data_IF_298248201543
#
_entry.id   IF_298248201543
#
_cell.length_a   1.000
_cell.length_b   1.000
_cell.length_c   1.000
_cell.angle_alpha   90.00
_cell.angle_beta   90.00
_cell.angle_gamma   90.00
#
_symmetry.space_group_name_H-M   'P 1'
#
loop_
_entity.id
_entity.type
_entity.pdbx_description
1 polymer ?
#
# COMPACT_ATOMS: atom_id res chain seq x y z
N UNK A 1 -17.64 -22.62 -1.23
CA UNK A 1 -18.35 -21.24 -0.65
C UNK A 1 -16.96 -20.89 0.21
N UNK A 2 -17.71 -22.18 1.47
CA UNK A 2 -16.62 -22.06 2.51
C UNK A 2 -15.21 -21.69 2.41
N UNK A 3 -14.31 -22.43 1.61
CA UNK A 3 -13.23 -22.08 1.59
C UNK A 3 -12.67 -21.14 1.05
N UNK A 4 -13.75 -20.51 -0.32
CA UNK A 4 -13.21 -19.19 -0.62
C UNK A 4 -13.40 -18.28 0.30
N UNK A 5 -14.49 -18.14 0.34
CA UNK A 5 -14.65 -17.16 1.74
C UNK A 5 -13.15 -17.18 2.66
N UNK A 6 -12.94 -18.58 3.32
CA UNK A 6 -11.91 -18.04 4.48
C UNK A 6 -10.44 -17.60 3.60
N UNK A 7 -10.56 -18.49 2.62
CA UNK A 7 -8.92 -17.51 1.70
C UNK A 7 -9.13 -15.52 1.57
N UNK A 8 -10.59 -15.73 0.89
CA UNK A 8 -10.60 -14.09 0.82
C UNK A 8 -10.47 -13.38 1.76
N UNK A 9 -11.31 -14.00 2.88
CA UNK A 9 -11.05 -13.04 4.42
C UNK A 9 -9.62 -13.32 4.75
N UNK A 10 -8.45 -13.91 4.44
CA UNK A 10 -7.86 -14.24 4.83
C UNK A 10 -5.95 -12.92 3.80
N UNK A 11 -6.72 -13.15 2.79
CA UNK A 11 -6.36 -12.15 1.74
C UNK A 11 -6.40 -10.22 2.09
N UNK A 12 -7.84 -10.49 2.44
CA UNK A 12 -8.10 -9.41 2.95
C UNK A 12 -7.42 -8.85 4.63
N UNK A 13 -7.42 -9.70 4.96
CA UNK A 13 -6.26 -9.20 6.33
C UNK A 13 -5.22 -9.16 5.95
N UNK A 14 -4.25 -9.89 5.14
CA UNK A 14 -2.83 -9.18 4.60
C UNK A 14 -2.60 -7.83 4.30
N UNK A 15 -3.52 -7.10 3.26
CA UNK A 15 -3.55 -5.78 2.53
C UNK A 15 -3.91 -5.07 3.61
N UNK A 16 -5.11 -5.08 4.31
CA UNK A 16 -5.81 -4.45 5.43
C UNK A 16 -4.43 -3.81 6.43
N UNK A 17 -4.01 -2.96 6.32
CA UNK A 17 -3.02 -2.46 7.38
C UNK A 17 -3.61 -0.99 7.63
N UNK A 18 -2.38 -0.52 8.86
CA UNK A 18 -3.03 1.20 9.01
C UNK A 18 -2.76 1.85 7.65
N UNK A 19 -2.33 2.28 7.09
CA UNK A 19 -2.72 3.04 5.46
C UNK A 19 -3.94 2.93 5.40
N UNK A 20 -4.64 2.13 5.09
CA UNK A 20 -6.23 1.41 4.26
C UNK A 20 -6.95 2.30 5.52
N UNK A 21 -6.94 2.89 6.48
CA UNK A 21 -7.30 3.22 7.63
C UNK A 21 -7.55 5.02 7.39
N UNK A 22 -6.45 5.10 7.24
CA UNK A 22 -6.45 7.11 7.23
C UNK A 22 -6.04 7.38 6.03
N UNK A 23 -6.31 6.84 4.97
CA UNK A 23 -5.60 7.83 3.79
C UNK A 23 -7.13 7.68 2.84
N UNK A 24 -8.23 6.73 3.09
CA UNK A 24 -9.69 6.85 2.24
C UNK A 24 -10.30 8.00 3.00
N UNK A 25 -10.01 8.41 4.22
CA UNK A 25 -10.80 9.38 4.95
C UNK A 25 -10.14 10.93 4.93
N UNK A 26 -8.77 11.05 4.53
CA UNK A 26 -8.17 12.23 3.98
C UNK A 26 -8.35 12.04 2.94
N UNK A 27 -7.99 11.30 1.92
CA UNK A 27 -8.81 11.84 0.38
C UNK A 27 -9.99 12.45 0.18
N UNK A 28 -10.54 11.67 0.93
CA UNK A 28 -11.79 12.76 0.82
C UNK A 28 -12.70 13.58 1.12
N UNK A 29 -11.81 13.87 2.78
CA UNK A 29 -11.86 15.25 3.21
C UNK A 29 -11.49 16.13 2.07
N UNK A 30 -10.66 15.67 1.65
CA UNK A 30 -9.78 17.13 0.80
C UNK A 30 -10.36 16.91 -0.37
N UNK A 31 -10.79 15.93 -1.26
CA UNK A 31 -11.83 16.02 -2.09
C UNK A 31 -13.62 16.45 -2.72
N UNK A 32 -14.07 16.12 -1.21
CA UNK A 32 -15.25 17.62 -0.89
C UNK A 32 -16.53 16.47 -2.30
N UNK A 33 -17.02 17.41 -2.56
CA UNK A 33 -18.09 17.10 -3.49
C UNK A 33 -17.51 16.44 -4.83
N UNK A 34 -16.33 15.93 -4.82
CA UNK A 34 -15.52 15.02 -5.81
C UNK A 34 -15.31 13.67 -5.42
N UNK A 35 -15.49 13.70 -4.18
CA UNK A 35 -14.57 12.22 -3.68
C UNK A 35 -15.48 10.97 -4.48
N UNK A 36 -16.22 10.78 -4.93
CA UNK A 36 -16.53 9.53 -5.90
C UNK A 36 -15.50 9.35 -7.18
N UNK A 37 -15.62 10.56 -7.59
CA UNK A 37 -14.07 10.53 -8.64
C UNK A 37 -13.13 10.05 -8.14
N UNK A 38 -12.56 10.66 -7.45
CA UNK A 38 -11.15 10.25 -6.30
C UNK A 38 -11.07 9.08 -5.59
N UNK A 39 -11.94 8.27 -4.95
CA UNK A 39 -12.50 6.85 -4.59
C UNK A 39 -12.56 6.34 -5.83
N UNK A 40 -12.51 6.35 -6.91
CA UNK A 40 -12.66 5.08 -8.01
C UNK A 40 -11.13 5.10 -8.50
N UNK A 41 -10.46 6.30 -8.18
CA UNK A 41 -8.72 6.54 -9.21
C UNK A 41 -8.12 5.53 -7.70
N UNK A 42 -8.46 6.03 -6.76
CA UNK A 42 -7.66 5.43 -5.11
C UNK A 42 -7.99 3.76 -5.03
N UNK A 43 -9.34 3.53 -5.51
CA UNK A 43 -9.83 2.09 -5.76
C UNK A 43 -8.94 1.15 -6.75
N UNK A 44 -8.49 1.69 -7.58
CA UNK A 44 -8.39 1.51 -9.43
C UNK A 44 -6.36 1.02 -8.37
N UNK A 45 -5.46 2.05 -7.76
CA UNK A 45 -4.51 1.63 -7.03
C UNK A 45 -4.44 0.84 -5.79
N UNK A 46 -5.10 1.11 -4.88
CA UNK A 46 -5.21 0.84 -3.48
C UNK A 46 -5.91 -0.98 -3.67
N UNK A 47 -6.62 -1.31 -4.61
CA UNK A 47 -6.88 -2.07 -4.10
C UNK A 47 -6.97 -3.02 -5.73
N UNK A 48 -6.77 -2.40 -6.90
CA UNK A 48 -6.84 -3.20 -8.33
C UNK A 48 -5.57 -3.77 -8.80
N UNK A 49 -4.19 -3.26 -8.20
CA UNK A 49 -3.25 -3.21 -8.58
C UNK A 49 -2.52 -4.57 -7.72
N UNK A 50 -2.92 -3.91 -6.40
CA UNK A 50 -2.56 -5.49 -5.42
C UNK A 50 -2.70 -6.49 -5.84
N UNK A 51 -4.43 -6.90 -6.34
CA UNK A 51 -4.72 -7.91 -6.51
C UNK A 51 -4.22 -8.58 -7.67
N UNK A 52 -4.25 -7.63 -8.40
CA UNK A 52 -3.50 -7.71 -10.16
C UNK A 52 -2.18 -8.31 -10.25
N UNK A 53 -1.02 -7.48 -9.07
CA UNK A 53 -0.40 -8.52 -8.55
C UNK A 53 0.33 -9.18 -7.92
N UNK A 54 -0.73 -10.10 -7.03
CA UNK A 54 -1.11 -11.15 -6.77
C UNK A 54 -1.38 -12.26 -7.59
N UNK A 55 -2.22 -12.07 -8.63
CA UNK A 55 -2.49 -12.87 -9.48
C UNK A 55 -1.35 -13.23 -10.12
N UNK A 56 -0.35 -11.84 -10.91
CA UNK A 56 1.20 -12.23 -11.51
C UNK A 56 1.58 -13.25 -10.86
N UNK A 57 1.80 -12.90 -9.69
CA UNK A 57 2.75 -13.76 -8.91
C UNK A 57 2.15 -15.44 -8.56
N UNK A 58 0.76 -15.80 -8.57
CA UNK A 58 0.25 -16.71 -8.72
C UNK A 58 0.34 -17.35 -10.42
N UNK A 59 0.00 -16.50 -11.03
CA UNK A 59 0.43 -17.04 -12.73
C UNK A 59 1.54 -17.37 -13.09
N UNK A 60 3.10 -16.98 -12.05
CA UNK A 60 4.58 -17.85 -12.29
C UNK A 60 5.07 -18.17 -10.91
N UNK A 61 3.79 -18.76 -10.26
CA UNK A 61 3.81 -20.36 -9.53
C UNK A 61 4.69 -20.02 -7.93
N UNK A 62 4.93 -18.30 -8.12
CA UNK A 62 5.30 -17.68 -6.65
C UNK A 62 6.72 -16.92 -6.87
N UNK A 63 7.14 -17.83 -8.54
CA UNK A 63 8.52 -17.15 -9.00
C UNK A 63 8.66 -15.74 -9.93
N UNK A 64 7.79 -14.68 -8.98
CA UNK A 64 7.92 -13.57 -9.63
C UNK A 64 9.35 -12.70 -9.51
N UNK A 65 10.06 -12.83 -8.20
CA UNK A 65 11.57 -11.86 -8.41
C UNK A 65 12.72 -12.57 -9.71
N UNK A 66 12.20 -13.96 -9.99
CA UNK A 66 13.19 -15.20 -11.10
C UNK A 66 12.57 -14.66 -12.11
N UNK A 67 11.32 -13.95 -12.07
CA UNK A 67 10.83 -13.33 -13.97
C UNK A 67 11.32 -12.75 -14.10
N UNK A 68 11.19 -11.27 -12.86
CA UNK A 68 12.19 -10.17 -12.97
C UNK A 68 13.55 -10.35 -13.48
N UNK A 69 14.70 -10.97 -12.51
CA UNK A 69 15.58 -11.06 -13.46
C UNK A 69 15.88 -11.59 -14.84
N UNK A 70 14.85 -12.68 -14.81
CA UNK A 70 15.17 -13.19 -16.06
C UNK A 70 15.12 -11.92 -17.41
N UNK A 71 13.85 -11.44 -17.42
CA UNK A 71 12.89 -10.53 -17.97
C UNK A 71 13.99 -9.10 -17.85
N UNK A 72 14.51 -8.63 -17.31
CA UNK A 72 14.91 -7.42 -16.98
C UNK A 72 16.49 -7.21 -16.76
N UNK A 73 17.32 -7.76 -15.62
CA UNK A 73 18.68 -7.53 -15.08
C UNK A 73 18.60 -8.46 -13.71
N UNK A 74 19.83 -9.12 -13.30
CA UNK A 74 19.71 -9.47 -11.76
C UNK A 74 20.03 -8.57 -10.84
N UNK A 75 20.77 -7.26 -11.47
CA UNK A 75 21.10 -5.75 -10.78
C UNK A 75 19.66 -5.26 -10.81
N UNK A 76 18.86 -4.92 -11.43
CA UNK A 76 17.66 -4.46 -11.52
C UNK A 76 16.53 -5.51 -10.28
N UNK A 77 16.84 -6.58 -10.26
CA UNK A 77 16.02 -6.97 -9.44
C UNK A 77 16.27 -6.94 -7.71
N UNK A 78 17.71 -6.76 -7.70
CA UNK A 78 18.10 -6.66 -6.32
C UNK A 78 17.68 -5.35 -6.10
N UNK A 79 17.97 -4.59 -6.83
CA UNK A 79 18.01 -2.89 -6.18
C UNK A 79 16.36 -2.71 -6.12
N UNK A 80 15.69 -3.16 -7.34
CA UNK A 80 13.80 -2.60 -6.92
C UNK A 80 13.10 -3.25 -6.00
N UNK A 81 13.37 -4.68 -5.79
CA UNK A 81 12.75 -6.03 -4.43
C UNK A 81 13.85 -4.91 -3.10
N UNK A 82 15.29 -4.47 -2.76
CA UNK A 82 15.89 -4.07 -2.14
C UNK A 82 14.76 -2.83 -1.81
N UNK A 83 14.68 -1.89 -2.88
CA UNK A 83 13.91 -0.78 -2.22
C UNK A 83 12.40 -0.60 -1.93
N UNK A 84 11.70 -1.66 -2.38
CA UNK A 84 10.31 -2.45 -2.49
C UNK A 84 10.68 -3.09 -0.26
N UNK A 85 11.44 -3.82 -0.22
CA UNK A 85 11.44 -4.31 1.40
C UNK A 85 11.33 -3.03 1.97
N UNK A 86 12.92 -2.13 1.72
CA UNK A 86 13.06 -1.20 2.52
C UNK A 86 11.46 -0.15 1.96
N UNK A 87 11.32 0.34 1.56
CA UNK A 87 9.80 0.93 1.64
C UNK A 87 8.66 0.42 2.89
N UNK A 88 7.96 -0.95 2.42
CA UNK A 88 7.39 -1.37 3.63
C UNK A 88 7.85 -2.07 5.11
N UNK A 89 8.96 -2.17 4.80
CA UNK A 89 9.94 -2.12 6.05
C UNK A 89 10.12 -0.89 7.17
N UNK A 90 11.49 -0.69 7.21
CA UNK A 90 11.79 0.02 7.96
C UNK A 90 11.51 1.68 7.58
N UNK A 91 11.61 1.83 6.33
CA UNK A 91 11.36 3.50 5.86
C UNK A 91 10.03 4.13 6.40
N UNK A 92 8.72 3.28 5.60
CA UNK A 92 7.25 4.08 5.55
C UNK A 92 6.47 3.07 6.82
N UNK A 93 5.93 1.78 6.54
CA UNK A 93 5.12 1.32 6.49
C UNK A 93 5.09 0.72 8.02
N UNK A 94 6.22 0.28 8.51
CA UNK A 94 6.51 0.14 9.61
C UNK A 94 6.98 1.33 10.75
N UNK A 95 7.45 2.45 10.34
CA UNK A 95 7.45 3.61 11.34
C UNK A 95 5.81 3.79 11.00
N UNK A 96 5.00 3.87 10.21
CA UNK A 96 3.93 4.23 10.55
C UNK A 96 3.10 3.75 11.03
N UNK A 97 3.07 2.04 11.09
CA UNK A 97 1.88 1.84 12.36
C UNK A 97 2.49 2.38 13.67
N UNK A 98 3.26 2.49 14.16
CA UNK A 98 3.47 2.73 14.96
C UNK A 98 2.92 4.09 15.55
N UNK A 99 3.20 5.28 14.49
CA UNK A 99 3.01 6.51 14.60
C UNK A 99 1.64 6.46 14.38
N UNK A 100 0.37 5.49 13.43
CA UNK A 100 -1.14 5.65 13.16
C UNK A 100 -1.32 4.71 15.05
N UNK A 101 -1.02 4.10 15.69
CA UNK A 101 -1.55 3.41 16.86
C UNK A 101 -1.33 4.47 17.48
N UNK A 102 -0.21 4.89 17.63
CA UNK A 102 -0.48 6.58 18.67
C UNK A 102 -1.21 7.50 18.35
N UNK A 103 -1.04 8.00 17.29
CA UNK A 103 -2.15 8.80 17.00
C UNK A 103 -3.88 8.71 17.19
N UNK A 104 -4.17 7.48 16.67
CA UNK A 104 -5.51 6.93 17.40
C UNK A 104 -5.62 6.47 18.53
N UNK A 105 -4.52 6.08 18.82
CA UNK A 105 -5.08 5.02 20.11
C UNK A 105 -4.68 5.64 21.28
N UNK A 106 -3.79 6.66 21.50
CA UNK A 106 -3.21 7.31 22.63
C UNK A 106 -3.23 8.42 22.97
N UNK A 107 -2.77 9.48 22.08
CA UNK A 107 -2.59 10.78 21.91
C UNK A 107 -4.28 11.44 21.82
N UNK A 108 -5.28 10.80 22.03
CA UNK A 108 -6.64 10.94 22.56
C UNK A 108 -6.81 11.21 23.77
N UNK A 109 -6.28 10.51 24.51
CA UNK A 109 -6.50 10.63 25.85
C UNK A 109 -5.27 11.38 26.53
N UNK A 110 -4.63 11.50 26.16
CA UNK A 110 -3.37 12.30 26.29
C UNK A 110 -3.68 14.22 26.96
N UNK A 111 -3.31 14.63 28.06
CA UNK A 111 -2.79 16.34 28.10
C UNK A 111 -1.95 16.20 26.68
N UNK A 112 -2.10 17.90 26.06
CA UNK A 112 -0.81 18.67 25.84
C UNK A 112 0.42 18.32 25.60
N UNK A 113 0.40 18.96 27.18
CA UNK A 113 1.90 18.90 27.48
C UNK A 113 2.27 17.91 27.85
N UNK A 114 1.79 16.51 27.45
CA UNK A 114 2.78 15.17 27.48
C UNK A 114 2.24 14.58 26.55
N UNK A 115 2.25 15.05 25.15
CA UNK A 115 1.95 14.61 23.83
C UNK A 115 3.22 13.82 23.57
N UNK A 116 4.61 14.94 23.72
CA UNK A 116 5.19 14.56 22.62
C UNK A 116 6.18 13.58 24.04
N UNK A 117 6.17 13.01 25.02
CA UNK A 117 7.03 11.85 25.94
C UNK A 117 6.23 10.82 26.04
N UNK A 118 4.64 11.17 25.61
CA UNK A 118 3.54 9.90 25.70
C UNK A 118 3.89 8.78 23.91
N UNK A 119 4.18 9.80 23.14
CA UNK A 119 4.55 9.36 21.66
C UNK A 119 6.35 8.55 21.83
N UNK A 120 6.91 9.81 22.63
CA UNK A 120 8.19 8.23 22.74
C UNK A 120 8.20 6.82 23.54
N UNK A 121 7.31 7.16 24.75
CA UNK A 121 7.03 5.69 25.68
C UNK A 121 6.50 5.19 24.94
N UNK A 122 5.35 5.34 24.38
CA UNK A 122 4.21 4.50 23.55
C UNK A 122 5.29 3.74 22.26
N UNK A 123 5.98 4.52 21.46
CA UNK A 123 6.50 4.11 20.28
C UNK A 123 7.45 3.08 20.82
N UNK A 124 8.01 3.73 22.12
CA UNK A 124 9.56 2.41 22.54
C UNK A 124 8.69 1.23 22.97
N UNK A 125 7.66 1.01 23.53
CA UNK A 125 6.95 0.07 23.73
C UNK A 125 6.35 -1.11 22.88
N UNK A 126 5.57 0.13 21.50
CA UNK A 126 5.14 -0.71 20.35
C UNK A 126 6.02 -1.30 19.71
N UNK A 127 7.81 -1.37 19.06
CA UNK A 127 8.46 -1.30 18.75
C UNK A 127 9.53 -2.50 19.33
N UNK A 128 9.48 -2.34 21.03
CA UNK A 128 10.20 -3.78 21.67
C UNK A 128 9.10 -4.78 21.56
N UNK A 129 8.01 -4.83 21.47
CA UNK A 129 7.23 -5.62 21.29
C UNK A 129 7.00 -6.35 19.33
N UNK A 130 7.23 -5.47 18.56
CA UNK A 130 7.20 -5.57 17.46
C UNK A 130 8.57 -6.85 17.21
N UNK A 131 9.71 -6.13 17.97
CA UNK A 131 11.22 -7.07 17.74
C UNK A 131 11.10 -8.60 18.85
N UNK A 132 10.71 -8.57 19.91
CA UNK A 132 10.09 -9.50 20.22
C UNK A 132 9.68 -10.50 19.89
N UNK A 133 8.17 -10.26 19.10
CA UNK A 133 7.42 -11.45 18.51
C UNK A 133 7.36 -11.37 17.01
N UNK A 134 8.49 -10.37 16.10
CA UNK A 134 9.06 -10.80 15.26
C UNK A 134 10.43 -11.79 15.17
N UNK A 135 11.00 -11.68 16.56
CA UNK A 135 12.40 -12.46 16.65
C UNK A 135 11.80 -13.97 16.63
N UNK A 136 11.02 -13.90 17.29
CA UNK A 136 10.12 -15.70 17.55
C UNK A 136 8.81 -15.58 17.18
N UNK A 137 8.87 -15.92 16.32
CA UNK A 137 7.13 -16.30 15.06
C UNK A 137 6.62 -16.70 15.78
N UNK A 138 5.28 -16.69 16.70
CA UNK A 138 4.80 -18.04 16.91
C UNK A 138 3.65 -17.65 16.51
N UNK A 139 2.72 -18.76 17.02
CA UNK A 139 0.96 -18.75 16.75
C UNK A 139 0.17 -17.72 17.11
N UNK A 140 0.89 -16.77 17.77
CA UNK A 140 0.39 -15.76 18.44
C UNK A 140 0.04 -14.75 17.47
N UNK A 141 0.73 -14.55 16.42
CA UNK A 141 0.25 -13.77 15.05
C UNK A 141 -0.67 -13.91 14.52
N UNK A 142 -0.35 -15.39 14.31
CA UNK A 142 -1.88 -15.72 13.17
C UNK A 142 -3.04 -16.32 14.18
N UNK A 143 -3.35 -15.99 15.57
CA UNK A 143 -4.28 -16.05 16.50
C UNK A 143 -5.19 -14.85 16.67
N UNK A 144 -4.14 -13.69 16.78
CA UNK A 144 -4.62 -12.41 16.99
C UNK A 144 -5.24 -11.74 15.78
N UNK A 145 -4.65 -11.96 14.59
CA UNK A 145 -5.06 -11.92 13.04
C UNK A 145 -6.80 -12.26 13.14
N UNK A 146 -6.40 -13.55 13.40
CA UNK A 146 -7.99 -14.38 12.81
C UNK A 146 -9.05 -13.91 14.02
N UNK A 147 -9.16 -13.32 15.39
CA UNK A 147 -10.00 -13.13 15.96
C UNK A 147 -10.10 -11.12 15.51
N UNK A 148 -8.91 -10.20 15.56
CA UNK A 148 -8.87 -8.96 15.50
C UNK A 148 -9.91 -8.41 13.93
N UNK A 149 -9.30 -8.97 12.74
CA UNK A 149 -10.20 -8.18 11.85
C UNK A 149 -11.24 -8.79 11.82
N UNK A 150 -12.24 -9.75 11.96
CA UNK A 150 -13.34 -9.55 11.92
C UNK A 150 -14.20 -8.75 13.19
N UNK A 151 -13.20 -8.53 14.10
CA UNK A 151 -13.79 -7.41 15.65
C UNK A 151 -13.64 -5.85 14.68
N UNK A 152 -12.15 -5.64 13.99
CA UNK A 152 -12.48 -4.58 13.33
C UNK A 152 -13.59 -4.30 12.33
N UNK A 153 -13.56 -5.18 11.41
CA UNK A 153 -14.67 -5.48 10.42
C UNK A 153 -15.90 -4.92 11.27
N UNK A 154 -16.48 -5.47 12.01
CA UNK A 154 -17.59 -5.01 13.16
C UNK A 154 -17.97 -3.88 12.91
N UNK A 155 -17.12 -3.56 13.90
CA UNK A 155 -16.52 -2.18 14.77
C UNK A 155 -16.94 -1.38 13.55
N UNK A 156 -16.00 -1.27 12.48
CA UNK A 156 -16.22 -0.68 10.96
C UNK A 156 -17.38 -0.72 10.36
N UNK A 157 -18.43 -1.75 10.17
CA UNK A 157 -19.51 -1.49 9.70
C UNK A 157 -20.55 -0.96 10.98
N UNK A 158 -20.42 -1.03 12.43
CA UNK A 158 -21.27 -0.08 13.41
C UNK A 158 -20.97 1.48 12.87
N UNK A 159 -19.46 1.81 12.55
CA UNK A 159 -19.09 3.19 12.13
C UNK A 159 -19.90 3.93 10.85
N UNK A 160 -20.08 3.26 9.88
CA UNK A 160 -20.45 2.89 8.73
C UNK A 160 -21.93 3.27 8.41
N UNK A 161 -22.68 2.31 8.86
CA UNK A 161 -23.85 1.89 9.23
C UNK A 161 -24.28 3.89 10.18
N UNK A 162 -23.94 4.07 10.95
CA UNK A 162 -23.94 5.17 11.75
C UNK A 162 -23.93 6.74 10.72
N UNK A 163 -22.67 6.82 10.42
CA UNK A 163 -22.67 7.70 9.39
C UNK A 163 -23.15 7.70 8.01
N UNK A 164 -23.76 6.79 7.88
CA UNK A 164 -25.32 6.49 6.97
C UNK A 164 -26.37 6.84 6.71
N UNK A 165 -26.70 7.15 8.27
CA UNK A 165 -28.35 7.39 9.02
C UNK A 165 -27.73 8.86 9.24
N UNK A 166 -26.67 9.16 9.61
CA UNK A 166 -27.03 10.77 10.31
C UNK A 166 -25.37 11.04 10.11
N UNK A 167 -24.76 11.65 8.90
CA UNK A 167 -23.88 12.01 8.78
C UNK A 167 -23.09 13.01 9.54
N UNK A 168 -21.77 13.60 10.10
CA UNK A 168 -21.43 14.42 10.77
C UNK A 168 -21.81 16.09 10.50
N UNK A 169 -21.81 16.35 8.91
CA UNK A 169 -22.18 17.70 8.60
C UNK A 169 -22.28 17.45 6.87
N UNK A 170 -22.40 18.71 6.80
CA UNK A 170 -22.19 18.58 4.89
C UNK A 170 -20.75 18.46 4.06
N UNK A 171 -21.01 17.74 2.68
CA UNK A 171 -20.15 17.79 2.20
C UNK A 171 -19.57 18.85 1.57
N UNK A 172 -18.59 19.56 1.77
CA UNK A 172 -18.01 20.71 1.16
C UNK A 172 -17.51 20.61 -0.24
N UNK A 173 -16.90 22.01 -1.16
CA UNK A 173 -16.47 21.98 -2.12
C UNK A 173 -15.00 21.25 -2.35
N UNK A 174 -14.33 20.58 -3.73
CA UNK A 174 -13.21 20.17 -3.36
C UNK A 174 -12.16 21.50 -3.34
N UNK A 175 -10.84 21.14 -2.64
CA UNK A 175 -9.22 21.93 -2.43
C UNK A 175 -8.54 21.06 -3.64
N UNK A 176 -7.45 21.77 -3.47
CA UNK A 176 -6.59 21.72 -4.16
C UNK A 176 -5.95 20.61 -5.37
N UNK A 177 -5.69 19.62 -6.10
CA UNK A 177 -5.67 19.04 -6.88
C UNK A 177 -6.77 18.36 -7.04
N UNK A 178 -7.30 18.02 -5.90
CA UNK A 178 -9.49 17.24 -6.61
C UNK A 178 -9.95 18.44 -6.82
N UNK A 179 -9.67 19.51 -7.39
CA UNK A 179 -10.72 20.89 -7.97
C UNK A 179 -10.31 19.76 -9.31
N UNK A 180 -9.49 19.97 -10.00
CA UNK A 180 -9.22 19.82 -11.36
C UNK A 180 -9.02 18.10 -12.00
N UNK A 181 -8.56 17.43 -10.71
CA UNK A 181 -7.84 16.38 -11.65
C UNK A 181 -8.26 14.99 -10.20
N UNK A 182 -9.77 14.76 -9.46
CA UNK A 182 -9.79 13.85 -8.82
C UNK A 182 -9.58 12.94 -9.07
N UNK A 183 -9.88 12.20 -9.86
CA UNK A 183 -9.68 10.77 -10.38
C UNK A 183 -8.20 10.66 -10.45
N UNK A 184 -7.05 11.13 -10.69
CA UNK A 184 -5.53 11.44 -11.15
C UNK A 184 -5.25 11.15 -9.49
N UNK A 185 -5.46 12.43 -8.92
CA UNK A 185 -5.21 12.62 -6.94
C UNK A 185 -4.79 10.97 -6.75
N UNK A 186 -6.74 10.83 -6.39
CA UNK A 186 -7.21 9.93 -5.96
C UNK A 186 -5.96 8.62 -6.33
N UNK A 187 -5.54 8.50 -7.68
CA UNK A 187 -4.69 7.02 -7.98
C UNK A 187 -3.95 7.50 -7.30
N UNK A 188 -2.76 8.59 -7.63
CA UNK A 188 -1.64 8.71 -6.62
C UNK A 188 -1.83 8.48 -5.22
N UNK A 189 -3.02 8.98 -4.68
CA UNK A 189 -3.35 8.78 -3.52
C UNK A 189 -3.30 7.16 -3.02
N UNK A 190 -3.70 6.09 -3.76
CA UNK A 190 -3.71 4.80 -3.76
C UNK A 190 -2.39 4.04 -3.33
N UNK A 191 -1.43 4.97 -3.95
CA UNK A 191 0.22 4.49 -3.86
C UNK A 191 0.49 4.39 -2.10
N UNK A 192 -0.12 5.22 -1.53
CA UNK A 192 0.42 5.29 0.35
C UNK A 192 -0.05 4.27 1.05
N UNK A 193 -1.17 3.12 0.13
CA UNK A 193 -1.82 2.25 1.07
C UNK A 193 -0.37 1.25 0.69
N UNK A 194 0.34 1.26 -0.02
CA UNK A 194 1.81 0.08 -0.30
C UNK A 194 1.29 -1.02 -0.40
N UNK A 195 0.00 -1.54 -0.56
CA UNK A 195 -0.31 -2.57 -0.67
C UNK A 195 -0.04 -3.16 -2.13
N UNK A 196 0.25 -2.76 -3.33
CA UNK A 196 0.86 -3.59 -4.36
C UNK A 196 2.60 -3.96 -3.89
N UNK A 197 3.03 -3.10 -3.36
CA UNK A 197 4.87 -3.61 -2.15
C UNK A 197 4.26 -4.79 -1.51
N UNK A 198 3.01 -4.28 -0.95
CA UNK A 198 2.95 -5.70 0.59
C UNK A 198 2.85 -7.11 -0.67
N UNK A 199 1.65 -6.92 -1.49
CA UNK A 199 1.54 -8.53 -2.61
C UNK A 199 2.11 -8.97 -3.45
N UNK A 200 3.69 -7.74 -3.76
CA UNK A 200 4.98 -8.55 -4.13
C UNK A 200 5.57 -8.99 -3.52
N UNK A 201 5.75 -8.67 -1.97
CA UNK A 201 6.32 -9.11 -0.74
C UNK A 201 6.16 -10.16 -0.14
N UNK A 202 4.98 -10.56 -0.01
CA UNK A 202 4.03 -11.35 1.04
C UNK A 202 2.75 -12.33 0.35
N UNK A 203 2.45 -12.15 -1.53
CA UNK A 203 1.85 -12.80 -1.99
C UNK A 203 2.31 -14.40 -2.46
N UNK A 204 3.19 -14.67 -2.18
CA UNK A 204 3.70 -16.05 -1.76
C UNK A 204 2.71 -16.38 -0.65
N UNK A 205 2.54 -16.17 0.20
CA UNK A 205 1.61 -16.19 1.53
C UNK A 205 0.18 -17.04 0.99
N UNK A 206 -0.57 -16.43 0.25
CA UNK A 206 -1.85 -16.57 -0.31
C UNK A 206 -1.52 -17.84 -0.90
N UNK A 207 -0.36 -18.40 -1.67
CA UNK A 207 -0.50 -20.00 -2.76
C UNK A 207 -0.44 -20.82 -1.63
N UNK A 208 0.84 -20.46 -0.31
CA UNK A 208 1.16 -21.09 0.66
C UNK A 208 0.22 -21.69 1.37
N UNK A 209 -1.08 -21.20 1.37
CA UNK A 209 -2.20 -21.57 2.44
C UNK A 209 -3.60 -21.80 1.70
N UNK A 210 -3.80 -21.63 0.10
CA UNK A 210 -4.44 -22.53 -0.67
C UNK A 210 -3.35 -23.65 -0.44
N UNK A 211 -2.57 -24.03 -0.85
CA UNK A 211 -1.79 -25.16 -0.89
C UNK A 211 -1.83 -26.42 0.71
N UNK A 212 -2.04 -25.28 1.59
CA UNK A 212 -2.30 -25.90 3.12
C UNK A 212 -3.85 -26.41 3.09
N UNK A 213 -4.55 -25.85 2.44
CA UNK A 213 -6.22 -26.76 1.94
C UNK A 213 -6.26 -28.08 0.89
N UNK A 214 -5.10 -28.32 1.09
CA UNK A 214 -5.10 -29.30 -0.05
C UNK A 214 -5.16 -29.26 -1.53
N UNK A 215 -5.01 -27.82 -1.85
CA UNK A 215 -5.14 -27.81 -3.20
C UNK A 215 -3.99 -27.79 -3.81
N UNK A 216 -3.31 -28.59 -5.10
CA UNK A 216 -1.97 -28.72 -5.26
C UNK A 216 -1.93 -28.10 -7.01
N UNK A 217 -2.75 -28.66 -7.52
CA UNK A 217 -2.71 -28.48 -9.08
C UNK A 217 -3.06 -26.96 -9.38
N UNK A 218 -2.08 -26.53 -9.49
CA UNK A 218 -1.89 -25.57 -10.31
C UNK A 218 -3.00 -24.23 -10.89
N UNK A 219 -3.57 -24.69 -11.68
CA UNK A 219 -5.25 -24.17 -12.54
C UNK A 219 -6.07 -24.37 -11.46
N UNK A 220 -5.63 -25.05 -9.92
CA UNK A 220 -7.00 -24.94 -9.36
C UNK A 220 -6.23 -23.98 -8.28
N UNK A 221 -4.99 -23.74 -7.87
CA UNK A 221 -4.80 -22.37 -7.31
C UNK A 221 -5.00 -21.29 -7.70
N UNK A 222 -4.57 -21.37 -8.83
CA UNK A 222 -5.01 -19.78 -9.66
C UNK A 222 -6.64 -20.27 -9.49
N UNK A 223 -7.22 -20.35 -9.76
CA UNK A 223 -8.73 -20.16 -10.27
C UNK A 223 -9.44 -19.97 -8.43
N UNK A 224 -8.61 -20.60 -7.57
CA UNK A 224 -8.91 -20.20 -6.07
C UNK A 224 -8.13 -19.01 -5.90
N UNK A 225 -7.59 -18.55 -5.68
CA UNK A 225 -6.63 -16.88 -5.48
C UNK A 225 -7.54 -16.09 -6.09
N UNK A 226 -8.08 -16.40 -8.11
CA UNK A 226 -8.90 -15.01 -8.10
C UNK A 226 -10.06 -14.74 -7.37
N UNK A 227 -10.71 -16.06 -6.96
CA UNK A 227 -12.30 -16.11 -6.09
C UNK A 227 -11.85 -15.41 -4.81
N UNK A 228 -10.55 -15.69 -4.22
CA UNK A 228 -10.38 -15.21 -3.17
C UNK A 228 -10.45 -13.51 -3.22
N UNK A 229 -9.44 -13.15 -4.25
CA UNK A 229 -9.59 -11.85 -4.56
C UNK A 229 -10.57 -11.01 -4.96
N UNK A 230 -11.32 -11.56 -5.53
CA UNK A 230 -12.90 -10.84 -6.06
C UNK A 230 -13.84 -10.49 -4.42
N UNK A 231 -13.55 -11.43 -3.37
CA UNK A 231 -14.00 -11.20 -1.89
C UNK A 231 -12.93 -10.40 -1.37
N UNK A 232 -11.86 -9.87 -1.40
CA UNK A 232 -10.81 -8.84 -0.84
C UNK A 232 -11.52 -7.57 -1.57
N UNK A 233 -11.71 -7.68 -3.16
CA UNK A 233 -12.24 -6.54 -3.65
C UNK A 233 -13.45 -5.82 -2.95
N UNK A 234 -14.49 -6.75 -2.75
CA UNK A 234 -15.51 -6.20 -2.40
C UNK A 234 -15.78 -5.92 -0.88
N UNK A 235 -14.79 -6.46 -0.36
CA UNK A 235 -14.73 -5.96 1.30
C UNK A 235 -13.96 -4.93 1.23
N UNK A 236 -12.92 -4.72 0.71
CA UNK A 236 -12.04 -3.57 0.63
C UNK A 236 -12.99 -2.27 0.19
N UNK A 237 -13.55 -2.54 -0.78
CA UNK A 237 -13.62 -1.72 -1.75
C UNK A 237 -14.77 -0.78 -0.98
N UNK A 238 -15.91 -1.86 0.04
CA UNK A 238 -16.89 -1.39 0.73
C UNK A 238 -16.37 -0.68 1.95
N UNK A 239 -15.09 -0.86 2.60
CA UNK A 239 -14.47 0.01 3.69
C UNK A 239 -13.91 1.36 3.38
N UNK A 240 -13.43 1.02 2.04
CA UNK A 240 -12.65 2.09 1.83
C UNK A 240 -13.94 3.27 1.30
N UNK A 241 -14.93 2.53 1.18
CA UNK A 241 -15.83 3.80 0.53
C UNK A 241 -16.21 4.42 1.58
N UNK A 242 -16.64 3.14 2.06
CA UNK A 242 -17.52 3.98 3.36
C UNK A 242 -16.50 4.80 4.31
N UNK A 243 -15.23 5.09 4.35
CA UNK A 243 -14.11 5.78 5.54
C UNK A 243 -13.85 7.15 4.37
N UNK A 244 -13.90 6.77 3.02
CA UNK A 244 -14.06 7.94 2.07
C UNK A 244 -15.82 8.89 2.80
N UNK A 245 -16.49 8.38 2.58
CA UNK A 245 -18.35 9.08 3.08
C UNK A 245 -17.65 9.58 4.35
N UNK A 246 -17.07 8.96 5.46
CA UNK A 246 -17.33 9.49 6.76
C UNK A 246 -16.53 11.09 6.36
N UNK A 247 -15.02 10.35 5.59
CA UNK A 247 -13.43 11.78 5.53
C UNK A 247 -14.66 12.64 4.92
N UNK A 248 -15.34 12.61 3.85
CA UNK A 248 -16.42 13.70 3.20
C UNK A 248 -17.31 14.39 4.18
N UNK A 249 -17.79 13.76 5.03
CA UNK A 249 -18.63 14.45 5.84
C UNK A 249 -18.22 15.01 7.01
N UNK A 250 -16.94 14.87 7.37
CA UNK A 250 -16.17 15.88 8.26
C UNK A 250 -16.23 17.32 8.53
N UNK A 251 -15.63 17.86 7.26
CA UNK A 251 -14.73 18.94 7.59
C UNK A 251 -16.01 20.28 7.87
N UNK A 252 -17.15 20.45 7.33
CA UNK A 252 -18.37 21.44 7.74
C UNK A 252 -18.58 21.32 9.28
N UNK A 253 -18.27 20.72 10.34
CA UNK A 253 -17.84 20.46 11.61
C UNK A 253 -17.17 20.86 12.28
N UNK A 254 -16.27 19.49 11.92
CA UNK A 254 -14.99 18.90 12.81
C UNK A 254 -13.54 20.26 12.23
N UNK A 255 -13.65 21.19 11.02
CA UNK A 255 -12.80 21.29 10.08
C UNK A 255 -12.10 20.23 9.69
N UNK A 256 -10.80 20.87 9.10
CA UNK A 256 -9.91 19.85 8.17
C UNK A 256 -8.67 19.67 8.92
N UNK A 257 -8.74 18.35 8.80
CA UNK A 257 -7.80 17.84 9.49
C UNK A 257 -6.04 17.32 9.05
N UNK A 258 -4.98 17.21 10.12
CA UNK A 258 -3.70 17.24 8.92
C UNK A 258 -3.44 15.45 8.53
N UNK A 259 -4.41 14.73 9.16
CA UNK A 259 -4.33 13.39 8.72
C UNK A 259 -5.43 12.13 9.25
N UNK A 260 -5.41 11.39 8.23
CA UNK A 260 -6.90 10.40 8.46
C UNK A 260 -6.88 9.78 9.90
N UNK A 261 -5.94 9.71 10.06
CA UNK A 261 -6.38 9.23 12.30
C UNK A 261 -6.76 10.42 12.90
N UNK A 262 -6.79 11.00 12.33
CA UNK A 262 -7.33 12.56 13.58
C UNK A 262 -8.84 12.52 13.21
N UNK A 263 -9.57 12.26 11.98
CA UNK A 263 -10.48 12.42 11.30
C UNK A 263 -10.94 10.70 11.98
N UNK A 264 -10.33 10.16 11.51
CA UNK A 264 -11.51 8.71 11.99
C UNK A 264 -11.39 8.48 13.39
N UNK A 265 -10.56 9.22 14.58
CA UNK A 265 -10.94 9.28 16.09
C UNK A 265 -11.89 10.48 16.56
N UNK A 266 -11.82 11.34 16.13
CA UNK A 266 -12.62 12.80 15.90
C UNK A 266 -14.31 12.15 15.65
N UNK A 267 -14.23 11.54 14.74
CA UNK A 267 -15.71 11.27 14.22
C UNK A 267 -16.07 10.23 15.03
N UNK A 268 -15.38 9.07 15.59
CA UNK A 268 -15.37 7.77 16.51
C UNK A 268 -16.13 8.68 17.67
N UNK A 269 -15.48 9.93 18.04
CA UNK A 269 -15.97 9.92 19.44
C UNK A 269 -17.22 10.94 19.42
N UNK A 270 -17.47 11.45 18.34
CA UNK A 270 -18.88 12.35 17.90
C UNK A 270 -19.77 11.27 18.05
N UNK A 271 -19.64 9.90 17.33
CA UNK A 271 -20.43 9.00 17.40
C UNK A 271 -20.61 8.19 18.81
N UNK A 272 -19.77 8.21 18.84
CA UNK A 272 -19.46 7.14 20.71
C UNK A 272 -18.49 7.63 21.85
N UNK A 273 -18.74 8.73 21.74
CA UNK A 273 -17.79 9.31 22.85
C UNK A 273 -16.73 8.85 22.87
N UNK A 274 -15.97 8.75 24.95
CA UNK A 274 -14.71 8.11 24.94
C UNK A 274 -14.72 6.61 24.69
N UNK A 275 -16.09 6.35 24.70
CA UNK A 275 -16.29 4.86 24.68
C UNK A 275 -15.66 3.93 23.35
N UNK A 276 -16.75 4.71 22.51
CA UNK A 276 -15.99 3.86 20.99
C UNK A 276 -14.14 4.83 20.73
N UNK A 277 -13.93 6.10 21.62
CA UNK A 277 -12.39 5.99 21.47
C UNK A 277 -11.60 4.75 21.61
N UNK A 278 -12.14 4.29 22.98
CA UNK A 278 -11.36 3.09 23.52
C UNK A 278 -11.00 1.76 22.71
N UNK A 279 -12.62 1.73 22.09
CA UNK A 279 -12.19 0.45 21.47
C UNK A 279 -11.78 0.55 20.00
N UNK A 280 -12.03 1.71 19.74
CA UNK A 280 -10.86 2.03 17.93
C UNK A 280 -9.80 1.94 18.74
N UNK A 281 -8.87 2.34 20.30
CA UNK A 281 -8.19 2.35 20.57
C UNK A 281 -7.09 0.96 20.32
N UNK A 282 -7.89 0.08 21.19
CA UNK A 282 -7.48 -1.76 21.09
C UNK A 282 -7.19 -1.96 19.87
N UNK A 283 -8.02 -2.03 18.76
CA UNK A 283 -8.74 -2.19 17.78
C UNK A 283 -7.44 -1.91 16.48
N UNK A 284 -6.89 -0.57 16.45
CA UNK A 284 -6.01 0.04 15.52
C UNK A 284 -4.54 -0.35 16.25
N UNK A 285 -4.32 -0.38 17.15
CA UNK A 285 -3.20 -0.87 18.27
C UNK A 285 -2.43 -2.25 18.00
N UNK A 286 -3.36 -3.15 18.20
CA UNK A 286 -3.35 -4.38 17.59
C UNK A 286 -3.43 -4.83 16.14
N UNK A 287 -4.00 -4.07 15.24
CA UNK A 287 -4.24 -4.38 14.01
C UNK A 287 -2.92 -3.52 13.39
N UNK A 288 -2.16 -2.69 13.91
CA UNK A 288 -0.97 -2.14 13.47
C UNK A 288 0.09 -3.15 14.34
N UNK A 289 1.02 -3.58 15.01
CA UNK A 289 0.98 -4.43 15.95
C UNK A 289 1.54 -5.55 15.17
N UNK A 290 0.25 -6.53 14.73
CA UNK A 290 0.57 -7.50 13.98
C UNK A 290 1.20 -7.05 12.22
N UNK A 291 0.65 -6.14 12.20
CA UNK A 291 1.18 -5.61 10.74
C UNK A 291 2.79 -5.66 10.53
N UNK A 292 2.65 -4.80 11.92
CA UNK A 292 4.43 -4.54 12.33
C UNK A 292 5.26 -5.49 12.34
N UNK A 293 4.82 -6.50 12.89
CA UNK A 293 5.82 -7.86 13.17
C UNK A 293 5.84 -8.31 11.63
N UNK A 294 4.38 -8.74 10.93
CA UNK A 294 4.91 -9.29 10.09
C UNK A 294 5.69 -8.49 8.74
N UNK A 295 5.20 -7.64 8.10
CA UNK A 295 6.07 -6.99 7.72
C UNK A 295 7.86 -7.02 8.30
N UNK A 296 7.47 -6.44 9.14
CA UNK A 296 9.45 -6.47 9.86
C UNK A 296 10.13 -8.02 9.62
N UNK A 297 9.55 -8.88 9.83
CA UNK A 297 9.78 -10.63 9.94
C UNK A 297 10.08 -10.23 8.21
N UNK A 298 9.31 -9.89 7.14
CA UNK A 298 9.38 -10.38 5.87
C UNK A 298 10.90 -9.61 5.41
N UNK A 299 10.36 -8.07 5.74
CA UNK A 299 12.50 -7.22 5.41
C UNK A 299 13.55 -8.10 6.32
N UNK A 300 13.22 -8.18 7.28
CA UNK A 300 14.63 -9.26 8.04
C UNK A 300 14.88 -10.52 7.21
N UNK A 301 13.98 -11.30 6.82
CA UNK A 301 13.87 -12.27 5.94
C UNK A 301 14.82 -12.15 4.85
N UNK A 302 14.02 -11.39 3.65
CA UNK A 302 14.54 -10.68 2.67
C UNK A 302 15.84 -10.78 2.23
N UNK A 303 16.42 -9.91 3.40
CA UNK A 303 17.89 -9.09 3.34
C UNK A 303 19.11 -9.78 4.06
N UNK A 304 18.55 -11.35 4.63
CA UNK A 304 19.08 -11.92 5.10
C UNK A 304 19.54 -13.45 3.90
N UNK A 305 18.41 -13.38 3.13
CA UNK A 305 18.18 -14.33 2.01
C UNK A 305 19.02 -13.31 1.08
N UNK A 306 19.07 -12.09 0.73
CA UNK A 306 19.98 -11.51 0.09
C UNK A 306 21.52 -11.22 0.25
N UNK A 307 21.53 -11.34 1.40
CA UNK A 307 23.19 -11.46 1.82
C UNK A 307 23.78 -12.76 2.09
N UNK A 308 23.61 -13.66 1.33
CA UNK A 308 23.77 -15.23 1.42
C UNK A 308 24.15 -15.48 3.28
N UNK A 309 23.22 -15.15 4.22
CA UNK A 309 22.89 -15.48 5.37
C UNK A 309 24.23 -14.87 6.07
N UNK A 310 25.15 -13.79 5.78
CA UNK A 310 25.91 -12.94 6.33
C UNK A 310 25.10 -11.63 7.42
N UNK A 311 24.21 -11.67 6.72
CA UNK A 311 23.25 -10.68 7.55
C UNK A 311 23.13 -11.20 8.75
N UNK A 312 22.64 -11.80 9.73
CA UNK A 312 21.54 -12.31 10.47
C UNK A 312 20.36 -11.88 10.61
N UNK A 313 19.20 -12.44 10.78
CA UNK A 313 17.63 -12.26 10.89
C UNK A 313 17.96 -11.49 11.90
N UNK A 314 18.15 -11.19 13.33
CA UNK A 314 17.77 -10.76 14.80
C UNK A 314 18.72 -9.50 14.31
N UNK A 315 19.98 -9.38 13.88
CA UNK A 315 20.51 -8.19 13.52
C UNK A 315 19.97 -7.05 12.53
N UNK A 316 19.04 -7.70 11.81
CA UNK A 316 18.59 -7.12 10.47
C UNK A 316 17.34 -6.46 11.21
N UNK A 317 16.52 -7.46 11.48
CA UNK A 317 15.47 -7.01 12.42
C UNK A 317 15.33 -6.44 13.61
N UNK A 318 16.78 -5.90 14.32
CA UNK A 318 16.85 -5.43 15.46
C UNK A 318 17.02 -3.56 14.85
N UNK A 319 17.88 -3.50 13.48
CA UNK A 319 18.37 -2.11 13.29
C UNK A 319 17.00 -1.73 12.54
N UNK A 320 15.75 -2.62 11.95
CA UNK A 320 14.79 -2.31 11.33
C UNK A 320 13.73 -1.84 12.56
N UNK A 321 13.65 -2.39 13.65
CA UNK A 321 13.02 -1.89 14.61
C UNK A 321 13.69 -0.48 15.00
N UNK A 322 14.58 -0.44 15.17
CA UNK A 322 15.30 1.41 15.75
C UNK A 322 15.10 1.82 15.26
N UNK A 323 15.57 1.90 13.95
CA UNK A 323 15.09 3.14 12.33
C UNK A 323 13.62 3.13 12.47
N UNK A 324 13.03 2.54 12.77
CA UNK A 324 11.25 2.59 12.62
C UNK A 324 11.14 3.00 13.68
N UNK A 325 11.79 3.01 15.02
CA UNK A 325 11.19 3.96 16.43
C UNK A 325 11.74 5.18 15.81
N UNK A 326 12.65 5.61 15.45
CA UNK A 326 13.41 6.58 15.40
C UNK A 326 12.52 7.62 14.54
N UNK A 327 12.24 7.15 13.24
CA UNK A 327 11.25 7.46 11.78
C UNK A 327 9.72 7.95 12.62
N UNK A 328 9.14 6.57 13.50
CA UNK A 328 8.01 6.72 14.02
C UNK A 328 7.63 8.42 14.93
N UNK A 329 8.65 8.88 15.81
CA UNK A 329 8.46 9.95 16.57
C UNK A 329 8.82 11.06 15.34
N UNK A 330 8.65 11.34 14.25
CA UNK A 330 8.57 12.15 13.65
C UNK A 330 7.43 12.96 13.49
N UNK A 331 6.12 11.45 13.77
CA UNK A 331 4.84 11.90 13.65
C UNK A 331 4.04 11.25 12.48
N UNK A 332 3.09 11.10 12.25
CA UNK A 332 2.11 10.74 11.57
C UNK A 332 2.38 11.54 10.29
N UNK A 333 2.09 12.55 10.16
CA UNK A 333 1.78 13.57 9.09
C UNK A 333 3.34 13.74 8.67
N UNK A 334 4.36 13.94 9.15
CA UNK A 334 5.62 13.69 8.34
C UNK A 334 6.05 12.47 8.14
N UNK A 335 5.94 11.94 8.60
CA UNK A 335 5.83 10.42 7.61
C UNK A 335 5.39 9.97 6.72
N UNK A 336 4.10 10.14 6.25
CA UNK A 336 3.27 10.60 5.04
C UNK A 336 4.09 11.67 4.27
N UNK A 337 4.11 12.74 4.50
CA UNK A 337 4.87 13.74 3.85
C UNK A 337 6.00 13.52 2.79
N UNK A 338 7.04 12.40 3.68
CA UNK A 338 8.50 12.14 3.45
C UNK A 338 8.15 11.13 1.89
N UNK A 339 7.03 10.03 2.79
CA UNK A 339 7.26 8.96 1.74
C UNK A 339 6.23 9.25 0.29
N UNK A 340 5.38 10.53 0.47
CA UNK A 340 4.71 10.43 -0.92
C UNK A 340 5.48 10.69 -2.46
N UNK A 341 6.53 11.43 -2.33
CA UNK A 341 7.90 11.44 -3.23
C UNK A 341 8.46 10.05 -4.03
N UNK A 342 8.84 9.24 -2.57
CA UNK A 342 9.29 8.28 -2.66
C UNK A 342 8.82 7.14 -3.38
N UNK A 343 7.41 7.20 -2.70
CA UNK A 343 6.49 6.30 -3.49
C UNK A 343 5.93 6.44 -4.85
N UNK A 344 5.91 7.95 -5.26
CA UNK A 344 5.02 8.48 -6.74
C UNK A 344 6.02 8.01 -7.69
N UNK A 345 7.93 8.21 -7.51
CA UNK A 345 9.14 7.83 -8.40
C UNK A 345 9.37 5.66 -8.06
N UNK A 346 8.78 5.29 -7.14
CA UNK A 346 8.79 4.10 -7.37
C UNK A 346 7.81 3.02 -7.37
N UNK A 347 6.68 3.36 -7.22
CA UNK A 347 5.03 2.79 -7.95
C UNK A 347 5.18 2.54 -9.13
N UNK A 348 5.17 3.25 -10.45
CA UNK A 348 5.11 3.18 -11.61
C UNK A 348 6.12 2.26 -12.12
N UNK A 349 6.92 1.59 -11.58
CA UNK A 349 7.87 0.34 -11.70
C UNK A 349 7.17 -0.55 -11.57
N UNK A 350 6.95 -0.96 -10.33
CA UNK A 350 6.08 -1.58 -10.08
C UNK A 350 5.08 -2.23 -10.92
N UNK A 351 3.99 -0.76 -11.34
CA UNK A 351 2.77 -1.05 -12.16
C UNK A 351 2.82 -1.79 -13.31
N UNK A 352 3.97 -1.02 -13.76
CA UNK A 352 4.37 -1.54 -15.82
C UNK A 352 4.85 -3.40 -15.19
N UNK A 353 5.74 -3.40 -14.45
CA UNK A 353 6.27 -4.99 -14.02
C UNK A 353 5.11 -5.75 -14.25
N UNK A 354 4.32 -5.63 -13.18
CA UNK A 354 3.31 -6.15 -12.80
C UNK A 354 1.90 -6.62 -13.85
N UNK A 355 1.97 -5.35 -15.18
CA UNK A 355 1.11 -5.68 -16.52
C UNK A 355 1.65 -5.98 -17.62
N UNK A 356 3.28 -6.07 -17.44
CA UNK A 356 3.60 -7.14 -18.48
C UNK A 356 3.78 -8.26 -17.99
N UNK A 357 3.61 -8.43 -16.68
CA UNK A 357 3.89 -10.00 -16.51
C UNK A 357 2.32 -10.37 -16.66
N UNK A 358 1.55 -10.02 -16.63
CA UNK A 358 0.22 -10.64 -16.75
C UNK A 358 0.12 -10.45 -18.54
N UNK A 359 0.12 -9.83 -19.18
CA UNK A 359 0.06 -9.91 -20.48
C UNK A 359 1.60 -10.35 -21.17
N UNK A 360 2.72 -10.99 -20.53
CA UNK A 360 3.58 -11.80 -20.93
C UNK A 360 3.44 -12.51 -22.07
N UNK A 361 2.28 -13.04 -21.98
CA UNK A 361 2.11 -14.33 -23.39
C UNK A 361 1.58 -13.59 -24.53
N UNK A 362 1.34 -12.30 -24.70
CA UNK A 362 0.99 -11.51 -25.88
C UNK A 362 2.37 -11.08 -26.69
N UNK A 363 3.21 -10.87 -25.77
CA UNK A 363 4.95 -10.93 -26.60
C UNK A 363 5.78 -11.62 -26.45
N UNK A 364 5.11 -13.19 -25.85
CA UNK A 364 6.09 -14.31 -26.19
C UNK A 364 7.05 -14.14 -24.99
N UNK A 365 7.02 -13.48 -23.65
CA UNK A 365 8.02 -13.28 -23.10
C UNK A 365 9.94 -12.33 -23.31
N UNK A 366 9.59 -11.43 -24.29
CA UNK A 366 10.14 -11.11 -24.79
C UNK A 366 11.02 -10.12 -24.03
N UNK A 367 12.15 -10.45 -23.63
CA UNK A 367 13.01 -9.36 -22.67
C UNK A 367 13.13 -7.64 -22.89
N UNK A 368 13.02 -7.84 -23.99
CA UNK A 368 13.21 -6.29 -25.05
C UNK A 368 11.85 -5.25 -24.43
N UNK A 369 10.86 -5.64 -24.41
CA UNK A 369 9.38 -5.61 -24.04
C UNK A 369 9.81 -4.89 -22.66
N UNK A 370 10.38 -6.05 -21.48
CA UNK A 370 10.69 -5.57 -20.39
C UNK A 370 11.71 -4.16 -20.32
N UNK A 371 12.86 -4.31 -20.81
CA UNK A 371 13.85 -3.45 -20.80
C UNK A 371 13.45 -1.99 -21.18
N UNK A 372 12.76 -1.79 -22.56
CA UNK A 372 12.09 -0.64 -23.18
C UNK A 372 11.07 -0.43 -22.53
N UNK A 373 10.43 -0.99 -21.92
CA UNK A 373 8.85 -0.42 -21.12
C UNK A 373 9.42 0.50 -19.58
N UNK A 374 10.28 -0.59 -18.95
CA UNK A 374 10.78 -0.08 -17.78
C UNK A 374 12.05 1.03 -17.69
N UNK A 375 12.81 1.04 -19.20
CA UNK A 375 13.52 1.99 -19.03
C UNK A 375 13.08 3.61 -19.48
N UNK A 376 11.96 3.24 -20.21
CA UNK A 376 11.38 4.60 -20.41
C UNK A 376 10.05 4.91 -19.09
N UNK A 377 9.80 3.95 -18.70
CA UNK A 377 9.49 4.47 -17.16
C UNK A 377 9.97 5.05 -16.22
N UNK A 378 11.05 4.62 -15.94
CA UNK A 378 12.36 5.38 -15.04
C UNK A 378 12.22 6.72 -14.68
N UNK A 379 13.20 7.16 -15.97
CA UNK A 379 13.45 8.63 -16.06
C UNK A 379 12.21 9.50 -15.44
N UNK A 380 10.97 9.16 -16.14
CA UNK A 380 9.78 9.85 -15.89
C UNK A 380 9.11 9.59 -14.66
N UNK A 381 9.27 8.98 -14.14
CA UNK A 381 8.90 8.17 -12.51
C UNK A 381 9.98 8.83 -11.47
N UNK A 382 10.47 9.12 -12.01
CA UNK A 382 11.74 9.95 -10.79
C UNK A 382 11.64 11.26 -10.70
N UNK A 383 10.91 11.92 -12.70
CA UNK A 383 10.68 13.40 -12.30
C UNK A 383 9.47 13.72 -11.73
N UNK A 384 8.37 12.54 -11.83
CA UNK A 384 7.07 12.35 -11.03
C UNK A 384 7.23 13.03 -9.40
N UNK A 385 8.37 12.25 -9.08
CA UNK A 385 9.05 11.63 -7.42
C UNK A 385 9.69 12.94 -7.69
N UNK A 386 10.22 13.73 -8.40
CA UNK A 386 11.00 14.80 -7.56
C UNK A 386 9.87 16.01 -7.67
N UNK A 387 9.08 15.84 -8.29
CA UNK A 387 7.99 16.91 -8.50
C UNK A 387 6.86 17.12 -6.96
N UNK A 388 6.73 15.39 -6.55
CA UNK A 388 6.11 15.66 -5.43
C UNK A 388 6.65 15.91 -4.28
N UNK A 389 8.52 16.15 -4.44
CA UNK A 389 9.06 16.65 -3.14
C UNK A 389 9.32 17.65 -3.11
N UNK A 390 8.41 18.62 -4.56
CA UNK A 390 9.15 20.28 -4.48
C UNK A 390 10.25 20.89 -5.11
N UNK A 391 11.15 19.45 -5.47
CA UNK A 391 12.33 19.30 -6.03
C UNK A 391 12.44 19.88 -7.16
N UNK A 392 11.67 20.10 -8.52
CA UNK A 392 11.87 20.24 -9.80
C UNK A 392 13.23 20.52 -10.22
N UNK A 393 13.45 19.88 -11.19
CA UNK A 393 14.65 20.41 -12.17
C UNK A 393 14.23 21.75 -13.03
N UNK A 394 14.45 22.65 -12.72
CA UNK A 394 14.85 23.76 -13.62
C UNK A 394 14.85 23.54 -15.08
N UNK A 395 13.92 24.14 -15.69
CA UNK A 395 13.37 23.64 -17.59
C UNK A 395 13.48 22.44 -18.03
N UNK A 396 14.12 21.37 -17.10
CA UNK A 396 13.04 20.23 -17.44
C UNK A 396 12.18 19.76 -16.96
N UNK A 397 11.39 20.22 -16.10
CA UNK A 397 9.69 20.28 -15.30
C UNK A 397 9.19 20.97 -16.28
N UNK A 398 9.69 22.45 -16.45
CA UNK A 398 8.39 23.66 -18.01
C UNK A 398 8.58 23.02 -18.99
N UNK A 399 9.44 21.93 -19.66
CA UNK A 399 9.37 21.67 -20.96
C UNK A 399 8.15 19.90 -20.74
N UNK A 400 8.43 19.48 -19.50
CA UNK A 400 7.70 18.31 -19.46
C UNK A 400 5.91 18.75 -18.92
N UNK A 401 6.07 19.44 -18.33
CA UNK A 401 4.56 20.40 -17.86
C UNK A 401 4.42 20.68 -19.10
N UNK A 402 4.76 21.29 -20.30
CA UNK A 402 4.39 21.69 -21.83
C UNK A 402 3.43 20.76 -22.55
N UNK A 403 4.95 19.44 -22.78
CA UNK A 403 5.03 18.41 -23.75
C UNK A 403 4.61 17.23 -23.34
N UNK A 404 4.42 16.67 -21.64
CA UNK A 404 4.30 15.40 -21.47
C UNK A 404 2.88 15.35 -20.77
N UNK A 405 1.61 14.96 -21.33
CA UNK A 405 0.56 14.69 -21.15
C UNK A 405 0.59 14.03 -19.63
N UNK A 406 -0.32 14.00 -18.75
CA UNK A 406 -0.42 13.73 -17.12
C UNK A 406 0.93 13.55 -16.49
N UNK A 407 1.58 14.38 -16.97
CA UNK A 407 2.71 14.91 -15.84
C UNK A 407 2.14 16.12 -14.82
N UNK A 408 1.51 16.45 -15.22
CA UNK A 408 0.57 17.47 -14.05
C UNK A 408 -0.05 17.23 -12.96
N UNK A 409 -0.06 15.40 -13.22
CA UNK A 409 -1.00 14.63 -12.11
C UNK A 409 -0.16 14.04 -11.76
N UNK A 410 1.31 13.76 -11.57
CA UNK A 410 2.32 13.00 -11.31
C UNK A 410 2.05 11.26 -12.10
N UNK A 411 1.26 11.21 -13.44
CA UNK A 411 1.07 9.95 -14.09
C UNK A 411 2.54 10.45 -15.37
N UNK A 412 3.09 10.78 -15.52
CA UNK A 412 3.68 11.63 -16.49
C UNK A 412 4.78 9.92 -17.09
N UNK A 413 4.62 9.31 -16.06
CA UNK A 413 5.85 7.80 -16.40
C UNK A 413 4.54 7.26 -17.59
N UNK A 414 3.46 6.96 -17.52
CA UNK A 414 2.47 6.57 -18.17
C UNK A 414 2.74 6.44 -19.70
N UNK A 415 2.49 7.37 -20.53
CA UNK A 415 3.14 7.41 -21.72
C UNK A 415 3.87 7.10 -22.45
N UNK A 416 5.19 7.41 -21.55
CA UNK A 416 6.39 6.51 -21.95
C UNK A 416 6.52 5.20 -21.62
N UNK A 417 6.10 4.39 -20.70
CA UNK A 417 6.05 3.23 -20.39
C UNK A 417 5.35 2.33 -21.74
N UNK A 418 4.13 2.74 -22.13
CA UNK A 418 3.36 2.50 -23.40
C UNK A 418 4.03 2.67 -24.23
N UNK A 419 4.97 3.38 -24.45
CA UNK A 419 5.44 3.87 -25.81
C UNK A 419 6.59 2.85 -26.00
N UNK A 420 7.26 2.68 -24.28
CA UNK A 420 8.59 1.32 -24.62
C UNK A 420 7.81 -0.43 -24.82
N UNK A 421 6.68 -0.24 -24.77
CA UNK A 421 6.10 -1.37 -24.73
C UNK A 421 6.16 -1.61 -26.06
N UNK A 422 5.35 -0.87 -26.57
CA UNK A 422 4.86 -0.63 -27.55
C UNK A 422 6.03 -1.08 -29.03
N UNK A 423 7.05 0.01 -29.15
CA UNK A 423 8.17 -0.20 -29.42
C UNK A 423 8.90 -1.27 -29.47
N UNK A 424 9.47 -2.02 -28.32
CA UNK A 424 9.31 -3.57 -27.85
C UNK A 424 8.73 -4.53 -28.68
N UNK A 425 7.42 -4.78 -28.33
CA UNK A 425 6.64 -5.38 -29.23
C UNK A 425 7.17 -5.47 -31.12
N UNK A 426 6.82 -4.05 -31.57
CA UNK A 426 6.97 -4.04 -32.76
C UNK A 426 8.32 -4.47 -33.30
N UNK A 427 9.30 -4.16 -32.55
CA UNK A 427 10.87 -4.77 -32.84
C UNK A 427 10.66 -5.99 -32.48
N UNK A 428 10.32 -6.59 -31.49
CA UNK A 428 10.50 -7.94 -31.62
C UNK A 428 9.39 -8.90 -32.93
N UNK A 429 8.74 -8.54 -32.79
CA UNK A 429 7.43 -9.43 -34.56
C UNK A 429 8.62 -9.04 -35.89
N UNK A 430 8.92 -7.45 -35.81
CA UNK A 430 10.19 -7.51 -36.86
C UNK A 430 11.00 -8.20 -37.21
N UNK A 431 11.55 -8.97 -35.88
CA UNK A 431 12.98 -9.50 -35.81
C UNK A 431 13.01 -10.98 -35.78
N UNK A 432 11.39 -11.31 -35.64
CA UNK A 432 10.60 -12.69 -35.95
C UNK A 432 10.58 -13.00 -37.26
N UNK A 433 10.63 -12.41 -38.24
CA UNK A 433 10.65 -12.70 -39.28
C UNK A 433 11.64 -12.75 -39.66
N UNK A 434 12.70 -12.78 -39.27
CA UNK A 434 14.53 -12.88 -39.39
C UNK A 434 15.67 -13.83 -39.14
N UNK A 435 14.55 -15.25 -38.80
CA UNK A 435 15.16 -16.25 -39.14
C UNK A 435 15.16 -17.02 -39.75
N UNK A 436 16.55 -16.87 -40.16
CA UNK A 436 17.19 -18.09 -41.49
C UNK A 436 16.85 -19.46 -41.04
N UNK A 437 16.34 -20.45 -41.87
CA UNK A 437 15.91 -21.73 -41.80
C UNK A 437 17.19 -22.51 -41.38
#
# INVERSE_FOLDING_TARGET
>A
MKEMLSVGFMVFSIFFGAGNLIFPPLLAQNAGTNYPMAVVGFLTTGIGLPLLGLIAIVKVSGKYTELVEKRVHPWFRIITFGLLYLAIGPLFAVPRTGAVSFEIGIRPFLPVDFMAEGQYIYTAIFFILTYFFAANPSRLVDTVGKVLSPVLLLFLCVLFVRTFYAPIGEILPPIEQYIDAPFASGFTDGYLTMDLLAALAVGGLAISAVKAKGVTEQKAIYKTCIKACLVAIVLMGAVYTALAYLGATCPSVLGYSANGGIILSSATYVFFGDAGKLVLAFIIGFACLTTSIGVSAAFASYYQYVSDGRLGYKKLLLGATLFSYWAANMGLTELIRISVPFLVALYPIFIVLVILSLCDDLFQGSSLVYRLSIGMTLPFSIMDGLQAAELPLPGVHDFLMTYLPLYSVNLGWLLPALAGAIVGILWNQMHKGYQPA
#
